data_IF_182737660142
#
_entry.id   IF_182737660142
#
_cell.length_a   1.000
_cell.length_b   1.000
_cell.length_c   1.000
_cell.angle_alpha   90.00
_cell.angle_beta   90.00
_cell.angle_gamma   90.00
#
_symmetry.space_group_name_H-M   'P 1'
#
loop_
_entity.id
_entity.type
_entity.pdbx_description
1 polymer ?
#
# COMPACT_ATOMS: atom_id res chain seq x y z
N UNK A 1 -16.92 -10.51 9.01
CA UNK A 1 -18.28 -11.05 9.44
C UNK A 1 -18.89 -10.57 8.15
N UNK A 2 -19.24 -11.54 7.18
CA UNK A 2 -20.20 -11.44 6.07
C UNK A 2 -21.98 -11.56 6.64
N UNK A 3 -22.29 -10.05 6.44
CA UNK A 3 -23.84 -10.02 7.13
C UNK A 3 -24.33 -10.83 6.19
N UNK A 4 -25.01 -12.04 6.47
CA UNK A 4 -25.59 -13.26 5.84
C UNK A 4 -27.28 -12.78 5.23
N UNK A 5 -27.86 -11.81 5.75
CA UNK A 5 -29.08 -11.09 6.12
C UNK A 5 -29.20 -10.41 4.65
N UNK A 6 -28.83 -9.85 3.84
CA UNK A 6 -28.81 -9.24 2.73
C UNK A 6 -29.03 -10.39 1.94
N UNK A 7 -31.09 -10.30 1.11
CA UNK A 7 -31.40 -10.29 -0.33
C UNK A 7 -29.97 -10.26 -1.15
N UNK A 8 -30.28 -11.51 -1.93
CA UNK A 8 -28.92 -11.45 -3.21
C UNK A 8 -29.65 -10.25 -4.05
N UNK A 9 -29.49 -9.34 -4.69
CA UNK A 9 -30.14 -8.13 -5.89
C UNK A 9 -31.29 -9.37 -7.02
N UNK A 10 -32.57 -8.80 -6.77
CA UNK A 10 -33.23 -9.39 -8.06
C UNK A 10 -32.87 -9.28 -9.88
N UNK A 11 -31.98 -8.30 -9.85
CA UNK A 11 -31.42 -8.29 -11.27
C UNK A 11 -30.45 -7.08 -10.93
N UNK A 12 -29.62 -6.65 -12.28
CA UNK A 12 -28.29 -5.76 -12.40
C UNK A 12 -28.83 -4.24 -11.70
N UNK A 13 -29.84 -3.81 -12.11
CA UNK A 13 -30.07 -2.89 -11.90
C UNK A 13 -30.93 -2.21 -10.39
N UNK A 14 -31.14 -3.60 -9.64
CA UNK A 14 -31.28 -3.57 -7.67
C UNK A 14 -29.75 -3.59 -7.80
N UNK A 15 -28.66 -4.23 -8.40
CA UNK A 15 -27.77 -4.22 -7.46
C UNK A 15 -26.57 -3.20 -7.91
N UNK A 16 -27.01 -2.56 -8.99
CA UNK A 16 -26.31 -1.09 -8.78
C UNK A 16 -27.26 0.08 -7.86
N UNK A 17 -28.52 0.09 -7.60
CA UNK A 17 -29.28 0.63 -6.31
C UNK A 17 -28.34 0.65 -5.03
N UNK A 18 -28.37 -1.08 -4.50
CA UNK A 18 -27.84 -1.35 -3.71
C UNK A 18 -26.24 -0.90 -3.61
N UNK A 19 -25.80 -1.15 -4.34
CA UNK A 19 -24.42 -0.56 -4.27
C UNK A 19 -24.26 0.86 -4.13
N UNK A 20 -24.69 1.56 -4.39
CA UNK A 20 -24.78 3.14 -3.97
C UNK A 20 -25.14 3.58 -2.27
N UNK A 21 -26.18 2.38 -2.22
CA UNK A 21 -26.65 2.92 -0.81
C UNK A 21 -25.69 1.98 0.04
N UNK A 22 -25.05 1.36 0.16
CA UNK A 22 -23.68 0.64 0.31
C UNK A 22 -22.50 1.46 0.52
N UNK A 23 -22.57 2.37 -0.64
CA UNK A 23 -20.99 3.47 -0.70
C UNK A 23 -21.83 4.56 0.42
N UNK A 24 -22.93 5.27 0.35
CA UNK A 24 -23.47 6.61 0.65
C UNK A 24 -23.37 5.49 2.71
N UNK A 25 -24.32 4.87 2.94
CA UNK A 25 -23.71 4.00 4.50
C UNK A 25 -22.80 4.18 4.90
N UNK A 26 -21.60 3.67 4.54
CA UNK A 26 -20.32 3.66 4.29
C UNK A 26 -20.13 5.31 4.68
N UNK A 27 -20.33 6.00 3.97
CA UNK A 27 -19.53 7.74 3.76
C UNK A 27 -20.15 7.93 5.33
N UNK A 28 -21.12 7.86 5.62
CA UNK A 28 -22.10 7.95 7.13
C UNK A 28 -21.09 7.16 8.61
N UNK A 29 -21.36 5.75 8.42
CA UNK A 29 -21.10 5.17 9.37
C UNK A 29 -19.51 4.57 9.50
N UNK A 30 -18.52 4.22 8.14
CA UNK A 30 -17.41 4.22 8.31
C UNK A 30 -16.12 5.30 9.34
N UNK A 31 -15.15 3.81 9.28
CA UNK A 31 -14.13 4.86 10.37
C UNK A 31 -13.18 6.03 9.78
N UNK A 32 -13.84 7.21 10.27
CA UNK A 32 -12.87 8.10 9.78
C UNK A 32 -11.31 8.48 10.20
N UNK A 33 -11.13 7.96 11.57
CA UNK A 33 -10.18 8.22 12.01
C UNK A 33 -9.28 6.71 12.29
N UNK A 34 -8.61 5.96 11.14
CA UNK A 34 -7.41 4.87 11.79
C UNK A 34 -6.02 4.57 12.43
N UNK A 35 -6.70 4.33 13.55
CA UNK A 35 -5.14 4.21 14.69
C UNK A 35 -3.98 3.44 14.12
N UNK A 36 -2.99 3.29 14.12
CA UNK A 36 -1.85 2.58 14.94
C UNK A 36 -2.39 1.12 15.09
N UNK A 37 -2.95 1.07 16.48
CA UNK A 37 -3.58 -0.13 17.17
C UNK A 37 -4.53 -1.06 15.93
N UNK A 38 -5.43 0.00 14.98
CA UNK A 38 -6.19 -1.10 14.59
C UNK A 38 -6.02 -2.09 13.29
N UNK A 39 -4.32 -1.21 13.39
CA UNK A 39 -3.98 -2.33 11.98
C UNK A 39 -2.53 -2.85 12.05
N UNK A 40 -2.38 -4.56 11.60
CA UNK A 40 -1.37 -4.82 12.31
C UNK A 40 -0.01 -4.56 11.56
N UNK A 41 1.16 -4.87 11.85
CA UNK A 41 2.82 -4.73 10.57
C UNK A 41 2.28 -6.14 9.61
N UNK A 42 2.46 -6.07 9.06
CA UNK A 42 2.80 -7.18 8.00
C UNK A 42 4.41 -7.55 7.81
N UNK A 43 4.89 -8.86 7.16
CA UNK A 43 5.83 -8.68 6.87
C UNK A 43 5.74 -9.81 5.49
N UNK A 44 6.12 -8.90 4.46
CA UNK A 44 5.31 -8.79 3.12
C UNK A 44 6.86 -9.09 2.16
N UNK A 45 6.94 -9.75 0.68
CA UNK A 45 7.81 -9.50 0.02
C UNK A 45 8.41 -8.43 -0.07
N UNK A 46 8.01 -7.19 0.02
CA UNK A 46 7.65 -5.54 -0.01
C UNK A 46 8.74 -5.52 1.02
N UNK A 47 8.49 -5.65 2.25
CA UNK A 47 9.17 -5.66 3.83
C UNK A 47 8.31 -5.46 4.36
N UNK A 48 8.13 -4.78 5.84
CA UNK A 48 7.49 -4.87 6.79
C UNK A 48 6.85 -3.70 6.48
N UNK A 49 5.40 -4.11 6.28
CA UNK A 49 4.53 -3.07 5.81
C UNK A 49 3.12 -3.20 6.58
N UNK A 50 2.45 -1.77 6.95
CA UNK A 50 1.18 -1.76 7.99
C UNK A 50 0.33 -1.32 6.72
N UNK A 51 -0.74 -1.62 6.70
CA UNK A 51 -1.67 -0.74 5.56
C UNK A 51 -3.08 -0.16 6.44
N UNK A 52 -3.08 0.94 5.92
CA UNK A 52 -4.15 2.07 7.12
C UNK A 52 -5.23 1.84 6.03
N UNK A 53 -5.13 2.33 5.08
CA UNK A 53 -6.61 1.90 4.07
C UNK A 53 -6.39 0.86 3.09
N UNK A 54 -6.93 -0.04 2.92
CA UNK A 54 -6.94 -0.96 1.60
C UNK A 54 -8.06 -1.55 1.70
N UNK A 55 -9.01 -1.79 0.33
CA UNK A 55 -10.56 -2.10 0.37
C UNK A 55 -10.44 -4.02 0.48
N UNK A 56 -9.48 -4.02 0.06
CA UNK A 56 -9.49 -5.84 -0.06
C UNK A 56 -9.09 -6.63 1.16
N UNK A 57 -8.94 -5.09 2.06
CA UNK A 57 -8.88 -6.18 3.86
C UNK A 57 -9.43 -5.79 4.56
N UNK A 58 -9.77 -4.30 4.52
CA UNK A 58 -10.85 -3.52 5.43
C UNK A 58 -11.85 -2.64 4.61
N UNK A 59 -12.86 -3.64 4.87
CA UNK A 59 -14.05 -2.23 4.57
C UNK A 59 -14.48 -1.72 5.67
N UNK A 60 -14.01 -1.45 6.80
CA UNK A 60 -14.16 -0.27 7.88
C UNK A 60 -14.23 1.07 7.83
N UNK A 61 -13.21 1.60 6.66
CA UNK A 61 -13.27 2.89 6.65
C UNK A 61 -14.16 3.61 5.58
N UNK A 62 -14.43 4.65 6.24
CA UNK A 62 -15.31 5.99 5.29
C UNK A 62 -14.98 5.66 4.11
N UNK A 63 -13.31 6.13 3.67
CA UNK A 63 -12.61 5.85 2.33
C UNK A 63 -12.18 4.90 1.96
N UNK A 64 -12.45 4.44 0.81
CA UNK A 64 -12.39 2.76 0.11
C UNK A 64 -11.39 2.82 -1.45
N UNK A 65 -10.94 4.54 -1.83
CA UNK A 65 -10.61 4.90 -2.92
C UNK A 65 -9.18 4.82 -2.95
N UNK A 66 -8.65 4.83 -1.75
CA UNK A 66 -7.19 5.10 -1.53
C UNK A 66 -6.63 3.77 -0.66
N UNK A 67 -5.58 3.32 -1.23
CA UNK A 67 -4.72 2.44 -0.44
C UNK A 67 -3.60 3.39 0.11
N UNK A 68 -3.67 2.96 1.55
CA UNK A 68 -3.12 3.92 2.34
C UNK A 68 -1.78 3.28 3.29
N UNK A 69 -0.35 2.88 3.35
CA UNK A 69 0.11 2.08 4.04
C UNK A 69 1.30 2.79 4.52
N UNK A 70 1.99 2.24 5.63
CA UNK A 70 3.37 2.54 5.81
C UNK A 70 4.43 1.52 5.79
N UNK A 71 5.72 1.81 5.49
CA UNK A 71 6.55 0.50 5.17
C UNK A 71 7.95 0.98 6.48
N UNK A 72 8.49 0.32 7.10
CA UNK A 72 9.66 0.38 7.49
C UNK A 72 10.26 -0.50 6.85
N UNK A 73 11.57 0.41 6.97
CA UNK A 73 12.83 -0.27 6.29
C UNK A 73 14.34 0.18 7.25
N UNK A 74 14.67 -1.29 7.77
CA UNK A 74 15.46 -1.52 8.20
C UNK A 74 16.99 -1.32 7.24
N UNK A 75 17.38 -2.32 6.07
CA UNK A 75 18.66 -1.96 5.00
C UNK A 75 17.75 -1.72 3.98
N UNK A 76 16.74 -2.48 3.37
CA UNK A 76 16.45 -2.34 1.82
C UNK A 76 14.63 -2.67 2.06
N UNK A 77 14.08 -2.47 1.00
CA UNK A 77 12.93 -2.95 0.57
C UNK A 77 13.10 -4.14 -0.19
N UNK A 78 12.10 -4.96 -0.56
CA UNK A 78 11.75 -5.37 -2.13
C UNK A 78 12.02 -4.55 -3.03
N UNK A 79 12.79 -5.62 -4.15
CA UNK A 79 12.88 -4.55 -5.35
C UNK A 79 11.34 -4.90 -6.28
N UNK A 80 10.61 -4.15 -6.93
CA UNK A 80 9.58 -4.07 -7.49
C UNK A 80 9.01 -3.05 -8.72
N UNK A 81 8.30 -3.31 -9.66
CA UNK A 81 7.91 -2.75 -10.78
C UNK A 81 6.48 -2.65 -10.69
N UNK A 82 6.05 -1.71 -10.53
CA UNK A 82 4.29 -1.53 -11.20
C UNK A 82 4.43 -0.03 -11.89
N UNK A 83 3.09 0.44 -12.82
CA UNK A 83 2.48 1.80 -13.23
C UNK A 83 2.84 3.04 -11.50
N UNK A 84 3.20 3.96 -11.68
CA UNK A 84 3.62 4.75 -11.08
C UNK A 84 2.29 5.40 -10.60
N UNK A 85 2.51 7.07 -10.16
CA UNK A 85 1.04 7.74 -9.96
C UNK A 85 1.19 7.39 -7.85
N UNK A 86 1.86 6.84 -7.11
CA UNK A 86 2.30 6.61 -6.02
C UNK A 86 3.11 8.20 -5.55
N UNK A 87 2.40 8.44 -4.14
CA UNK A 87 3.22 9.83 -3.42
C UNK A 87 3.68 9.25 -2.32
N UNK A 88 4.94 9.21 -1.78
CA UNK A 88 5.21 8.87 -0.38
C UNK A 88 5.69 9.63 0.13
N UNK A 89 5.28 9.88 1.21
CA UNK A 89 5.76 10.65 2.65
C UNK A 89 6.79 10.15 3.24
N UNK A 90 8.10 11.05 3.68
CA UNK A 90 8.69 10.34 4.77
C UNK A 90 8.31 10.70 5.87
N UNK A 91 8.15 10.09 6.88
CA UNK A 91 7.61 10.13 8.34
C UNK A 91 9.03 10.24 8.98
N UNK A 92 9.93 9.28 9.23
CA UNK A 92 10.88 9.20 9.59
C UNK A 92 12.50 8.94 9.29
N UNK A 93 13.33 9.14 9.76
CA UNK A 93 14.85 8.60 9.14
C UNK A 93 15.09 9.25 7.73
N UNK A 94 15.87 8.70 7.13
CA UNK A 94 16.65 9.05 5.97
C UNK A 94 17.11 8.01 4.91
N UNK A 95 17.26 7.86 4.08
CA UNK A 95 17.62 7.16 2.53
C UNK A 95 17.80 7.48 1.61
N UNK A 96 17.50 6.40 1.00
CA UNK A 96 17.43 6.68 -0.90
C UNK A 96 16.24 5.46 -1.37
N UNK A 97 15.86 5.98 -3.09
CA UNK A 97 15.26 5.31 -3.58
C UNK A 97 16.11 5.12 -5.24
N UNK A 98 16.55 4.38 -5.42
CA UNK A 98 16.88 3.85 -6.70
C UNK A 98 15.25 3.78 -7.54
N UNK A 99 15.40 4.41 -8.55
CA UNK A 99 13.65 4.46 -9.53
C UNK A 99 14.40 4.21 -10.79
N UNK A 100 14.63 3.32 -11.83
CA UNK A 100 14.75 2.98 -12.93
C UNK A 100 15.88 3.30 -13.32
N UNK A 101 17.07 3.00 -12.05
CA UNK A 101 18.39 3.09 -12.47
C UNK A 101 18.98 3.59 -11.60
N UNK A 102 18.30 5.28 -11.08
CA UNK A 102 18.50 6.61 -11.24
C UNK A 102 17.87 6.82 -9.04
N UNK A 103 19.29 6.90 -8.49
CA UNK A 103 19.33 6.89 -7.31
C UNK A 103 18.56 8.85 -7.11
N UNK A 104 17.48 8.75 -5.88
CA UNK A 104 17.16 9.75 -5.04
C UNK A 104 17.03 9.87 -3.57
N UNK A 105 17.59 10.93 -3.16
CA UNK A 105 18.15 11.00 -1.99
C UNK A 105 16.77 11.46 -0.89
N UNK A 106 16.23 11.03 0.14
CA UNK A 106 15.27 11.75 1.18
C UNK A 106 15.76 12.07 2.37
N UNK A 107 14.80 12.44 3.00
CA UNK A 107 14.73 12.72 4.38
C UNK A 107 13.58 12.80 5.08
N UNK A 108 13.34 12.85 6.38
CA UNK A 108 12.09 13.20 7.14
C UNK A 108 11.65 14.46 6.43
N UNK A 109 10.60 14.70 6.03
CA UNK A 109 10.09 15.60 5.86
C UNK A 109 9.46 15.62 3.84
N UNK A 110 10.02 15.00 3.53
CA UNK A 110 10.11 14.80 1.78
C UNK A 110 9.18 14.05 1.37
N UNK A 111 8.82 14.68 0.01
CA UNK A 111 8.00 14.30 -0.59
C UNK A 111 8.15 13.15 -1.67
N UNK A 112 8.48 12.21 -2.11
CA UNK A 112 9.07 10.96 -3.17
C UNK A 112 7.41 11.05 -3.86
N UNK A 113 7.62 11.14 -5.25
CA UNK A 113 6.55 10.99 -6.15
C UNK A 113 7.31 9.72 -7.48
N UNK A 114 6.10 8.80 -7.73
CA UNK A 114 6.74 7.93 -8.69
C UNK A 114 5.55 8.17 -9.91
N UNK A 115 6.00 8.61 -11.07
CA UNK A 115 4.88 9.12 -11.95
C UNK A 115 4.26 7.60 -12.87
N UNK A 116 3.49 7.81 -13.35
CA UNK A 116 2.42 7.23 -14.43
C UNK A 116 3.70 7.27 -15.90
N UNK A 117 3.47 6.18 -16.13
CA UNK A 117 4.58 6.04 -17.53
C UNK A 117 4.47 4.81 -17.92
N UNK A 118 4.61 4.37 -19.09
CA UNK A 118 4.51 2.93 -20.25
C UNK A 118 6.17 1.80 -19.61
N UNK A 119 5.20 1.14 -19.13
CA UNK A 119 6.55 -0.06 -18.61
C UNK A 119 6.54 -0.21 -16.95
N UNK A 120 5.76 1.08 -16.22
CA UNK A 120 5.72 1.05 -14.91
C UNK A 120 7.11 1.90 -14.66
N UNK A 121 7.32 1.72 -13.13
CA UNK A 121 8.75 2.40 -12.71
C UNK A 121 9.12 0.81 -11.77
N UNK A 122 10.89 1.03 -11.74
CA UNK A 122 10.99 -0.38 -11.08
C UNK A 122 11.41 0.36 -10.30
N UNK A 123 11.59 -0.05 -8.77
CA UNK A 123 12.04 0.57 -7.14
C UNK A 123 12.41 -0.17 -6.82
N UNK A 124 13.57 0.43 -5.67
CA UNK A 124 13.50 0.02 -4.23
C UNK A 124 14.52 1.26 -3.71
N UNK A 125 13.83 0.99 -2.21
CA UNK A 125 13.88 2.16 -0.95
C UNK A 125 15.53 1.27 -0.62
N UNK A 126 15.98 1.90 0.17
CA UNK A 126 17.25 2.25 0.88
C UNK A 126 17.32 2.78 2.16
N UNK A 127 17.53 2.08 3.56
CA UNK A 127 17.58 2.83 4.80
C UNK A 127 19.56 3.18 4.52
N UNK A 128 19.20 4.67 5.22
CA UNK A 128 20.59 4.90 5.42
C UNK A 128 20.83 6.02 6.74
N UNK A 129 19.98 5.75 7.77
CA UNK A 129 19.41 6.43 8.97
C UNK A 129 20.32 5.12 9.73
N UNK A 130 21.84 5.81 10.28
CA UNK A 130 22.70 5.02 11.19
C UNK A 130 21.46 5.04 12.67
N UNK A 131 20.77 5.51 12.93
CA UNK A 131 20.26 5.31 14.21
C UNK A 131 19.28 4.68 14.80
N UNK A 132 18.45 4.27 13.13
CA UNK A 132 17.76 3.14 13.13
C UNK A 132 16.87 2.79 12.16
N UNK A 133 15.55 2.52 11.70
CA UNK A 133 15.38 2.26 10.86
C UNK A 133 13.99 3.52 10.45
N UNK A 134 13.77 3.83 8.69
CA UNK A 134 13.83 4.58 8.42
C UNK A 134 11.98 3.83 8.12
N UNK A 135 11.26 5.22 7.85
CA UNK A 135 9.53 5.12 7.42
C UNK A 135 9.37 5.86 6.75
N UNK A 136 8.13 5.44 6.16
CA UNK A 136 7.42 6.40 5.25
C UNK A 136 6.12 5.95 4.96
N UNK A 137 5.33 6.81 4.65
CA UNK A 137 3.98 6.63 4.04
C UNK A 137 3.27 6.68 2.27
N UNK A 138 2.89 5.27 1.54
CA UNK A 138 2.13 5.75 0.38
C UNK A 138 1.30 5.82 0.37
N UNK A 139 0.63 6.62 -0.26
CA UNK A 139 -0.65 7.00 -1.20
C UNK A 139 -0.94 6.55 -2.65
N UNK A 140 -1.94 5.91 -2.73
CA UNK A 140 -2.10 5.14 -4.34
C UNK A 140 -3.44 5.29 -4.50
N UNK A 141 -3.65 6.02 -5.17
CA UNK A 141 -5.92 6.44 -6.20
C UNK A 141 -6.07 5.42 -6.53
N UNK A 142 -6.41 4.47 -6.16
CA UNK A 142 -6.85 3.03 -6.45
C UNK A 142 -7.87 2.98 -7.71
N UNK A 143 -8.76 4.13 -8.14
CA UNK A 143 -9.48 3.94 -9.28
C UNK A 143 -8.52 4.48 -10.66
N UNK A 144 -6.97 5.38 -10.14
CA UNK A 144 -6.08 5.60 -11.22
C UNK A 144 -5.15 4.12 -11.38
N UNK A 145 -4.81 3.48 -10.34
CA UNK A 145 -4.05 2.27 -9.95
C UNK A 145 -4.75 1.31 -10.76
N UNK A 146 -6.46 1.30 -10.59
CA UNK A 146 -6.83 0.05 -12.19
C UNK A 146 -6.90 0.42 -13.31
N UNK A 147 -7.11 1.73 -13.52
CA UNK A 147 -7.27 2.41 -15.04
C UNK A 147 -5.55 1.70 -15.90
N UNK A 148 -4.81 2.34 -15.25
CA UNK A 148 -3.51 2.45 -15.76
C UNK A 148 -2.98 0.90 -15.67
N UNK A 149 -3.60 -0.01 -15.51
CA UNK A 149 -3.39 -1.57 -15.19
C UNK A 149 -2.14 -1.70 -14.09
N UNK A 150 -2.07 -1.08 -13.17
CA UNK A 150 -1.24 -1.19 -12.25
C UNK A 150 -0.67 -2.58 -11.76
N UNK A 151 0.27 -3.70 -12.76
CA UNK A 151 0.27 -4.74 -12.35
C UNK A 151 1.84 -4.73 -11.69
N UNK A 152 1.43 -5.01 -10.33
CA UNK A 152 2.73 -5.41 -9.45
C UNK A 152 3.65 -6.53 -9.83
N UNK A 153 5.18 -6.03 -10.53
CA UNK A 153 5.77 -7.32 -10.25
C UNK A 153 6.69 -7.27 -9.44
N UNK A 154 6.97 -8.57 -8.38
CA UNK A 154 7.70 -8.62 -7.42
C UNK A 154 9.27 -8.77 -8.19
N UNK A 155 10.34 -8.17 -8.24
CA UNK A 155 11.69 -9.08 -8.69
C UNK A 155 12.71 -8.98 -7.67
N UNK A 156 12.65 -8.29 -6.50
CA UNK A 156 13.71 -8.85 -5.40
C UNK A 156 12.94 -8.52 -4.01
N UNK A 157 13.04 -9.76 -3.36
CA UNK A 157 12.14 -9.59 -1.79
C UNK A 157 12.75 -9.32 -0.84
N UNK A 158 12.46 -8.39 -0.13
CA UNK A 158 13.18 -7.34 0.99
C UNK A 158 14.25 -8.67 1.71
N UNK A 159 15.01 -8.42 2.68
CA UNK A 159 15.78 -9.05 3.46
C UNK A 159 14.30 -9.84 4.38
N UNK A 160 14.91 -11.00 5.43
CA UNK A 160 14.32 -11.77 6.68
C UNK A 160 12.97 -11.80 6.18
N UNK A 161 12.50 -12.02 4.64
CA UNK A 161 10.95 -12.17 3.79
C UNK A 161 11.12 -13.54 4.63
N UNK A 162 12.11 -14.40 3.70
CA UNK A 162 12.27 -15.97 3.65
C UNK A 162 12.45 -16.21 5.67
N UNK A 163 12.98 -15.85 6.06
CA UNK A 163 12.91 -16.03 7.63
C UNK A 163 11.42 -15.78 8.45
N UNK A 164 10.53 -15.02 7.64
CA UNK A 164 9.30 -15.15 8.57
C UNK A 164 8.45 -16.11 8.16
N UNK A 165 8.33 -17.10 6.95
CA UNK A 165 8.06 -18.22 6.47
C UNK A 165 8.12 -19.41 6.60
N UNK A 166 9.40 -19.41 7.52
CA UNK A 166 10.33 -20.63 8.23
C UNK A 166 10.45 -21.57 6.85
N UNK A 167 11.32 -21.25 6.08
CA UNK A 167 11.48 -21.78 4.65
C UNK A 167 13.02 -21.66 4.95
N UNK A 168 13.22 -23.44 5.83
CA UNK A 168 14.94 -23.30 5.84
C UNK A 168 15.31 -23.43 4.36
N UNK A 169 16.24 -23.07 3.38
CA UNK A 169 17.00 -23.58 2.51
C UNK A 169 17.42 -24.59 3.09
N UNK A 170 17.32 -25.81 2.86
CA UNK A 170 18.07 -27.40 2.72
C UNK A 170 18.64 -27.15 1.03
#
# INVERSE_FOLDING_TARGET
MVDKDKESPANAYEAAIQYQDRVLERGRTGKIVVRDEDRPWENTRQGRIRYFLNAAMYGDTALQEWRVFSQEIRTQSGKHRHQGGVAIYILDGRGYTVADGKRYDWEKGDLLTLPVKPGGVEHQHFNTNPDGPSRWMAFVYVPLANHVALHLKQLEVAPGHAQARGENND
#
